data_IF_859916316360
#
_entry.id   IF_859916316360
#
_cell.length_a   1.000
_cell.length_b   1.000
_cell.length_c   1.000
_cell.angle_alpha   90.00
_cell.angle_beta   90.00
_cell.angle_gamma   90.00
#
_symmetry.space_group_name_H-M   'P 1'
#
loop_
_entity.id
_entity.type
_entity.pdbx_description
1 polymer ?
#
# COMPACT_ATOMS: atom_id res chain seq x y z
N UNK A 1 -1.16 -14.83 -8.56
CA UNK A 1 -0.89 -13.35 -8.90
C UNK A 1 0.44 -13.23 -9.68
N UNK A 2 0.84 -12.69 -11.07
CA UNK A 2 1.97 -11.76 -11.18
C UNK A 2 1.97 -10.46 -11.21
N UNK A 3 2.92 -10.34 -10.74
CA UNK A 3 3.40 -8.97 -10.40
C UNK A 3 4.05 -8.19 -10.97
N UNK A 4 3.77 -6.92 -11.87
CA UNK A 4 5.19 -6.19 -12.71
C UNK A 4 6.14 -6.29 -12.95
N UNK A 5 6.86 -6.80 -14.28
CA UNK A 5 8.69 -6.30 -13.74
C UNK A 5 8.84 -4.92 -13.06
N UNK A 6 10.06 -4.83 -13.13
CA UNK A 6 10.21 -3.79 -12.15
C UNK A 6 10.29 -2.23 -13.33
N UNK A 7 10.25 -1.10 -13.18
CA UNK A 7 10.22 -0.63 -13.74
C UNK A 7 11.63 0.81 -13.41
N UNK A 8 12.78 0.90 -14.59
CA UNK A 8 13.73 1.09 -14.23
C UNK A 8 14.40 2.39 -15.21
N UNK A 9 15.27 2.86 -14.72
CA UNK A 9 15.76 3.80 -15.68
C UNK A 9 15.56 5.32 -15.50
N UNK A 10 14.33 4.84 -14.73
CA UNK A 10 13.85 6.44 -14.71
C UNK A 10 14.15 7.70 -13.32
N UNK A 11 13.82 9.25 -14.10
CA UNK A 11 14.22 9.82 -12.86
C UNK A 11 13.33 9.84 -12.15
N UNK A 12 13.23 10.88 -10.81
CA UNK A 12 12.30 11.49 -10.08
C UNK A 12 10.96 11.60 -10.31
N UNK A 13 11.33 12.72 -11.04
CA UNK A 13 10.12 13.78 -12.16
C UNK A 13 9.54 12.77 -13.00
N UNK A 14 10.24 11.54 -14.02
CA UNK A 14 9.45 10.43 -14.28
C UNK A 14 8.76 9.55 -13.87
N UNK A 15 9.07 9.39 -12.49
CA UNK A 15 8.36 8.26 -11.54
C UNK A 15 7.15 9.37 -11.08
N UNK A 16 7.47 10.20 -10.68
CA UNK A 16 5.95 11.32 -9.94
C UNK A 16 4.97 11.60 -11.00
N UNK A 17 5.70 11.66 -12.32
CA UNK A 17 4.73 12.17 -13.68
C UNK A 17 4.07 10.31 -13.91
N UNK A 18 4.76 9.43 -13.70
CA UNK A 18 3.92 8.31 -13.85
C UNK A 18 3.15 8.06 -12.58
N UNK A 19 3.12 8.27 -11.15
CA UNK A 19 2.61 7.97 -10.02
C UNK A 19 1.03 8.90 -10.24
N UNK A 20 1.09 10.14 -11.13
CA UNK A 20 0.40 11.32 -10.69
C UNK A 20 -0.95 10.48 -12.36
N UNK A 21 -0.20 9.71 -12.94
CA UNK A 21 -1.22 9.74 -14.16
C UNK A 21 -1.89 8.16 -13.95
N UNK A 22 -0.99 7.40 -13.46
CA UNK A 22 -1.85 5.89 -12.85
C UNK A 22 -2.48 6.06 -11.72
N UNK A 23 -2.52 6.66 -10.73
CA UNK A 23 -2.52 6.72 -9.68
C UNK A 23 -3.71 8.12 -8.79
N UNK A 24 -3.84 9.25 -9.53
CA UNK A 24 -4.02 10.21 -9.14
C UNK A 24 -4.81 10.46 -9.80
N UNK A 25 -5.63 9.29 -10.79
CA UNK A 25 -6.69 10.37 -11.72
C UNK A 25 -7.89 9.82 -11.69
N UNK A 26 -7.96 8.89 -10.37
CA UNK A 26 -9.41 8.31 -9.70
C UNK A 26 -8.98 7.07 -8.68
N UNK A 27 -10.32 6.58 -7.80
CA UNK A 27 -9.63 5.39 -6.79
C UNK A 27 -9.56 4.42 -7.61
N UNK A 28 -8.88 3.32 -7.23
CA UNK A 28 -8.26 2.06 -7.70
C UNK A 28 -9.05 0.93 -6.87
N UNK A 29 -9.79 -0.20 -7.50
CA UNK A 29 -10.45 -0.63 -6.76
C UNK A 29 -9.19 -1.54 -5.86
N UNK A 30 -9.59 -2.55 -4.76
CA UNK A 30 -9.50 -3.31 -4.92
C UNK A 30 -9.89 -4.96 -4.70
N UNK A 31 -9.06 -5.73 -5.01
CA UNK A 31 -10.26 -7.41 -5.16
C UNK A 31 -11.48 -7.58 -4.11
N UNK A 32 -11.08 -7.04 -3.04
CA UNK A 32 -12.48 -6.77 -2.11
C UNK A 32 -13.54 -5.42 -1.92
N UNK A 33 -13.35 -5.02 -3.06
CA UNK A 33 -14.28 -3.54 -3.13
C UNK A 33 -14.18 -2.40 -2.94
N UNK A 34 -13.10 -1.97 -2.32
CA UNK A 34 -12.58 -1.04 -1.23
C UNK A 34 -12.08 0.07 -2.25
N UNK A 35 -12.29 1.19 -2.67
CA UNK A 35 -11.96 2.24 -3.60
C UNK A 35 -10.63 3.29 -3.16
N UNK A 36 -9.45 3.20 -3.37
CA UNK A 36 -8.23 3.47 -2.90
C UNK A 36 -8.28 4.93 -3.53
N UNK A 37 -8.54 5.79 -3.03
CA UNK A 37 -7.44 7.25 -3.32
C UNK A 37 -5.93 7.71 -3.16
N UNK A 38 -5.46 8.04 -4.40
CA UNK A 38 -4.01 8.72 -4.25
C UNK A 38 -4.39 10.15 -3.96
N UNK A 39 -3.05 10.73 -3.57
CA UNK A 39 -2.92 12.09 -3.97
C UNK A 39 -1.60 12.51 -3.91
N UNK A 40 -1.09 13.45 -4.70
CA UNK A 40 0.38 13.85 -5.26
C UNK A 40 1.31 13.69 -3.95
N UNK A 41 0.87 14.52 -2.86
CA UNK A 41 1.62 14.16 -1.99
C UNK A 41 2.01 13.15 -1.07
N UNK A 42 1.45 11.95 -1.74
CA UNK A 42 1.41 10.77 -1.39
C UNK A 42 2.75 9.61 -1.48
N UNK A 43 3.39 10.64 -2.78
CA UNK A 43 4.12 9.59 -3.87
C UNK A 43 5.65 10.19 -2.72
N UNK A 44 6.24 11.44 -2.13
CA UNK A 44 7.06 11.73 -1.29
C UNK A 44 7.40 11.03 -0.07
N UNK A 45 6.01 10.05 0.50
CA UNK A 45 5.75 9.70 1.63
C UNK A 45 6.56 7.82 0.84
N UNK A 46 5.79 7.88 0.03
CA UNK A 46 6.37 6.25 -0.83
C UNK A 46 7.38 5.85 -1.13
N UNK A 47 8.43 7.45 -1.50
CA UNK A 47 9.40 7.00 -2.46
C UNK A 47 10.54 7.51 -1.88
N UNK A 48 10.23 8.80 -0.88
CA UNK A 48 11.71 8.71 -0.35
C UNK A 48 11.88 8.44 0.92
N UNK A 49 13.47 8.43 1.44
CA UNK A 49 13.53 8.03 2.75
C UNK A 49 14.01 9.22 3.11
N UNK A 50 14.25 8.89 4.85
CA UNK A 50 14.85 9.92 5.70
C UNK A 50 16.62 10.00 5.58
N UNK A 51 17.46 10.57 4.76
CA UNK A 51 18.83 10.58 5.32
C UNK A 51 19.40 10.51 6.47
N UNK A 52 18.52 11.17 7.08
CA UNK A 52 19.13 11.30 8.87
C UNK A 52 17.71 11.25 9.56
N UNK A 53 18.05 11.13 11.04
CA UNK A 53 17.27 11.32 11.81
C UNK A 53 16.02 12.80 12.01
N UNK A 54 17.13 13.42 11.92
CA UNK A 54 16.61 14.74 11.91
C UNK A 54 15.65 15.07 10.41
N UNK A 55 15.75 14.57 9.02
CA UNK A 55 14.80 15.21 7.97
C UNK A 55 13.95 13.48 7.74
N UNK A 56 13.12 14.05 7.13
CA UNK A 56 11.87 13.43 6.90
C UNK A 56 11.57 13.31 5.04
N UNK A 57 11.44 12.08 4.84
CA UNK A 57 11.83 11.73 3.42
C UNK A 57 12.01 12.84 2.17
N UNK A 58 13.74 12.69 2.50
CA UNK A 58 14.71 13.70 1.72
C UNK A 58 15.32 13.45 0.91
N UNK A 59 15.41 11.86 0.35
CA UNK A 59 16.26 11.56 -0.18
C UNK A 59 15.22 10.54 -0.87
N UNK A 60 15.12 11.01 -2.83
CA UNK A 60 14.53 10.07 -3.42
C UNK A 60 15.37 8.81 -3.68
N UNK A 61 14.50 7.77 -3.22
CA UNK A 61 14.97 6.10 -3.54
C UNK A 61 14.22 5.64 -4.48
N UNK A 62 15.24 5.13 -5.85
CA UNK A 62 15.11 4.97 -7.08
C UNK A 62 14.79 3.25 -6.72
N UNK A 63 14.89 2.30 -5.54
CA UNK A 63 15.05 0.84 -5.23
C UNK A 63 13.26 0.83 -4.82
N UNK A 64 12.64 1.92 -4.24
CA UNK A 64 11.57 1.69 -3.78
C UNK A 64 10.72 2.09 -5.02
N UNK A 65 10.68 2.86 -5.85
CA UNK A 65 10.20 3.73 -6.90
C UNK A 65 10.20 2.15 -7.83
N UNK A 66 11.18 1.63 -8.23
CA UNK A 66 11.13 0.61 -9.07
C UNK A 66 9.93 -0.72 -9.07
N UNK A 67 9.03 -0.64 -8.08
CA UNK A 67 8.01 -1.64 -7.88
C UNK A 67 6.55 -0.58 -7.41
N UNK A 68 6.75 0.59 -8.20
CA UNK A 68 5.33 1.39 -7.80
C UNK A 68 4.60 0.86 -8.74
N UNK A 69 4.55 -0.18 -9.40
CA UNK A 69 3.47 -0.32 -10.24
C UNK A 69 2.97 -1.98 -9.68
N UNK A 70 4.00 -2.48 -8.42
CA UNK A 70 3.45 -2.68 -7.47
C UNK A 70 2.30 -2.94 -6.62
N UNK A 71 2.07 -1.12 -6.63
CA UNK A 71 1.21 -1.21 -5.54
C UNK A 71 -0.52 -1.44 -6.30
N UNK A 72 -0.68 -1.28 -7.57
CA UNK A 72 -2.00 -1.61 -8.34
C UNK A 72 -2.32 -2.98 -8.36
N UNK A 73 -0.94 -3.85 -8.38
CA UNK A 73 -1.30 -5.37 -8.30
C UNK A 73 -1.68 -5.32 -6.33
N UNK A 74 -0.64 -4.93 -5.55
CA UNK A 74 -0.85 -5.66 -4.63
C UNK A 74 -2.58 -4.81 -3.66
N UNK A 75 -3.04 -4.10 -4.77
CA UNK A 75 -4.20 -4.12 -3.95
C UNK A 75 -5.53 -4.86 -5.03
N UNK A 76 -5.14 -5.36 -5.83
CA UNK A 76 -5.90 -6.37 -6.22
C UNK A 76 -5.76 -7.99 -6.45
N UNK A 77 -4.35 -8.20 -5.15
CA UNK A 77 -4.06 -9.55 -4.84
C UNK A 77 -5.17 -10.12 -3.87
N UNK A 78 -6.28 -11.16 -4.32
CA UNK A 78 -6.66 -11.78 -3.33
C UNK A 78 -6.07 -12.66 -2.78
N UNK A 79 -5.20 -12.71 -2.42
CA UNK A 79 -4.11 -13.95 -2.19
C UNK A 79 -3.25 -12.98 -1.28
N UNK A 80 -3.32 -12.12 -1.33
CA UNK A 80 -2.54 -10.99 -0.02
C UNK A 80 -2.58 -11.39 1.36
N UNK A 81 -1.62 -11.49 2.16
CA UNK A 81 -2.11 -11.51 3.41
C UNK A 81 -2.07 -10.44 4.52
N UNK A 82 -3.97 -10.31 4.70
CA UNK A 82 -3.88 -8.33 5.15
C UNK A 82 -4.19 -8.90 6.65
N UNK A 83 -3.36 -7.75 7.21
CA UNK A 83 -3.30 -7.44 8.92
C UNK A 83 -4.12 -5.95 8.48
N UNK A 84 -4.25 -6.08 10.33
CA UNK A 84 -4.66 -4.82 10.74
C UNK A 84 -2.89 -3.74 11.01
N UNK A 85 -3.12 -2.76 10.51
CA UNK A 85 -2.05 -1.95 11.07
C UNK A 85 -1.45 -1.37 12.51
N UNK A 86 -0.83 -0.62 12.16
CA UNK A 86 -0.23 -0.27 13.67
C UNK A 86 -0.47 1.45 13.45
N UNK A 87 -0.40 2.22 14.45
CA UNK A 87 -0.27 3.54 14.65
C UNK A 87 0.58 3.63 15.43
N UNK A 88 1.74 4.01 14.85
CA UNK A 88 3.55 4.61 15.55
C UNK A 88 3.42 5.66 16.64
N UNK A 89 2.64 6.52 16.06
CA UNK A 89 2.23 8.04 17.24
C UNK A 89 1.49 7.44 18.17
N UNK A 90 0.34 6.74 18.33
CA UNK A 90 -0.36 6.11 19.41
C UNK A 90 -0.28 5.31 19.94
N UNK A 91 1.09 4.45 19.47
CA UNK A 91 1.25 2.75 20.17
C UNK A 91 0.35 2.01 20.14
N UNK A 92 -0.59 2.03 19.14
CA UNK A 92 -1.65 1.14 19.07
C UNK A 92 -1.86 0.66 17.85
N UNK A 93 -3.02 -0.80 17.88
CA UNK A 93 -3.14 -1.46 16.48
C UNK A 93 -4.40 -0.30 16.06
N UNK A 94 -4.40 0.13 14.78
CA UNK A 94 -5.17 0.96 14.09
C UNK A 94 -6.22 0.11 12.88
N UNK A 95 -7.21 0.12 13.77
CA UNK A 95 -8.02 -0.71 13.23
C UNK A 95 -9.02 -0.04 11.91
N UNK A 96 -8.58 1.10 11.96
CA UNK A 96 -8.49 2.35 10.41
C UNK A 96 -7.95 1.58 9.06
N UNK A 97 -6.80 0.95 9.70
CA UNK A 97 -5.57 0.80 8.61
C UNK A 97 -5.40 -0.71 8.32
N UNK A 98 -5.12 -1.08 6.74
CA UNK A 98 -5.22 -2.39 6.73
C UNK A 98 -3.90 -2.34 5.59
N UNK A 99 -3.18 -3.73 5.83
CA UNK A 99 -1.71 -3.97 5.68
C UNK A 99 -2.02 -4.79 4.69
N UNK A 100 -1.68 -4.55 3.83
CA UNK A 100 -0.92 -6.09 2.69
C UNK A 100 0.05 -6.68 2.64
N UNK A 101 0.52 -7.21 2.83
CA UNK A 101 2.00 -8.48 2.66
C UNK A 101 1.55 -9.08 1.41
N UNK A 102 2.38 -8.85 0.20
CA UNK A 102 2.50 -9.16 -1.29
C UNK A 102 3.89 -10.14 -1.63
N UNK A 103 4.09 -10.56 -2.84
CA UNK A 103 5.37 -10.80 -3.06
C UNK A 103 6.44 -9.93 -2.69
N UNK A 104 7.55 -10.60 -2.36
CA UNK A 104 8.75 -10.11 -2.17
C UNK A 104 8.79 -9.34 -1.10
N UNK A 105 7.86 -9.68 0.40
CA UNK A 105 7.89 -9.37 1.41
C UNK A 105 7.39 -7.49 0.97
N UNK A 106 6.71 -7.28 -0.20
CA UNK A 106 6.31 -6.30 -0.48
C UNK A 106 4.75 -5.49 0.27
N UNK A 107 5.00 -4.05 0.57
CA UNK A 107 3.81 -4.11 1.81
C UNK A 107 2.99 -2.78 1.35
N UNK A 108 1.92 -2.77 1.41
CA UNK A 108 0.88 -1.63 0.56
C UNK A 108 0.12 -1.28 2.26
N UNK A 109 0.01 -0.02 2.41
CA UNK A 109 -1.10 0.33 3.70
C UNK A 109 -1.77 1.10 2.94
N UNK A 110 -2.97 0.83 3.31
CA UNK A 110 -4.10 2.39 2.92
C UNK A 110 -5.38 2.46 4.37
N UNK A 111 -5.87 3.30 4.49
CA UNK A 111 -6.51 3.76 5.39
C UNK A 111 -7.69 4.31 5.40
N UNK A 112 -8.81 3.07 5.93
CA UNK A 112 -10.25 3.09 5.44
C UNK A 112 -11.00 4.33 6.14
N UNK A 113 -11.59 5.10 5.21
CA UNK A 113 -12.58 6.38 5.78
C UNK A 113 -13.73 6.27 5.34
N UNK A 114 -14.23 5.51 4.56
CA UNK A 114 -15.32 5.06 4.92
C UNK A 114 -15.68 3.69 4.39
N UNK A 115 -16.76 2.63 4.72
CA UNK A 115 -17.10 1.76 4.04
C UNK A 115 -16.48 1.10 2.78
N UNK A 116 -16.08 1.30 1.92
CA UNK A 116 -15.74 1.06 0.49
C UNK A 116 -14.97 2.02 -0.17
N UNK A 117 -13.91 3.12 0.93
CA UNK A 117 -13.61 4.30 0.82
C UNK A 117 -11.84 4.48 1.85
N UNK A 118 -10.99 4.09 1.11
CA UNK A 118 -10.00 4.02 1.43
C UNK A 118 -8.95 5.21 0.94
N UNK A 119 -7.78 5.72 1.45
CA UNK A 119 -6.99 6.56 1.31
C UNK A 119 -5.41 5.86 1.30
N UNK A 120 -4.61 5.71 0.21
CA UNK A 120 -3.15 5.24 0.11
C UNK A 120 -2.69 5.59 1.25
N UNK A 121 -1.69 5.17 2.00
CA UNK A 121 -0.60 5.31 3.40
C UNK A 121 0.63 5.57 2.82
N UNK A 122 1.47 4.36 2.42
CA UNK A 122 2.22 4.21 1.84
C UNK A 122 2.83 2.90 1.37
N UNK A 123 3.95 2.12 0.37
CA UNK A 123 4.23 1.12 0.53
C UNK A 123 6.12 1.26 0.55
N UNK A 124 6.45 -0.27 1.24
CA UNK A 124 7.33 -0.29 0.93
C UNK A 124 8.05 -2.11 1.03
N UNK A 125 9.28 -2.21 0.82
CA UNK A 125 9.70 -4.11 1.09
C UNK A 125 10.06 -3.37 2.47
N UNK A 126 9.58 -4.97 3.35
CA UNK A 126 9.14 -4.73 4.66
C UNK A 126 10.69 -5.78 4.89
N UNK A 127 11.75 -6.14 5.94
CA UNK A 127 12.22 -6.58 6.12
C UNK A 127 12.01 -8.16 7.04
N UNK A 128 12.03 -8.61 7.19
CA UNK A 128 11.97 -9.98 7.96
C UNK A 128 11.72 -9.53 9.30
N UNK A 129 12.46 -9.09 10.28
CA UNK A 129 11.90 -8.29 11.64
C UNK A 129 10.31 -7.88 11.07
N UNK A 130 10.25 -6.78 10.40
CA UNK A 130 9.50 -5.97 10.48
C UNK A 130 7.98 -6.93 9.89
N UNK A 131 7.80 -7.89 8.92
CA UNK A 131 7.23 -8.44 9.01
C UNK A 131 6.89 -9.49 9.96
N UNK A 132 7.73 -9.70 10.91
CA UNK A 132 7.14 -10.55 11.93
C UNK A 132 6.39 -9.80 12.85
N UNK A 133 6.48 -8.61 12.98
CA UNK A 133 5.96 -7.68 13.80
C UNK A 133 4.52 -7.82 13.18
N UNK A 134 4.14 -7.31 11.64
CA UNK A 134 2.97 -7.25 11.27
C UNK A 134 2.20 -8.45 10.83
N UNK A 135 3.01 -9.89 10.98
CA UNK A 135 2.26 -10.72 11.06
C UNK A 135 1.81 -11.10 12.86
N UNK A 136 1.93 -10.97 13.62
CA UNK A 136 1.42 -10.71 15.16
C UNK A 136 0.00 -9.66 15.06
N UNK A 137 0.02 -8.89 14.34
CA UNK A 137 -1.12 -8.02 13.85
C UNK A 137 -2.30 -8.86 13.69
N UNK A 138 -3.20 -8.64 14.19
CA UNK A 138 -4.43 -9.54 14.12
C UNK A 138 -5.06 -9.48 12.14
N UNK A 139 -5.74 -10.40 11.37
CA UNK A 139 -6.09 -10.13 10.21
C UNK A 139 -7.10 -9.75 10.48
N UNK A 140 -6.93 -9.39 9.12
CA UNK A 140 -8.09 -7.77 8.63
C UNK A 140 -9.17 -8.61 8.27
N UNK A 141 -10.26 -7.83 8.84
CA UNK A 141 -11.64 -8.70 8.92
C UNK A 141 -12.21 -8.56 7.30
N UNK A 142 -12.57 -9.98 6.81
CA UNK A 142 -12.95 -10.17 5.45
C UNK A 142 -14.44 -9.25 5.68
N UNK A 143 -14.71 -8.57 4.37
CA UNK A 143 -15.97 -8.27 4.19
C UNK A 143 -16.93 -9.83 4.23
N UNK A 144 -17.93 -9.90 4.78
CA UNK A 144 -18.72 -11.17 4.93
C UNK A 144 -19.46 -10.61 3.21
N UNK A 145 -19.36 -12.16 2.24
CA UNK A 145 -20.63 -11.68 1.55
C UNK A 145 -22.04 -11.93 1.96
N UNK A 146 -22.54 -10.58 2.09
CA UNK A 146 -23.98 -10.70 1.89
C UNK A 146 -24.91 -12.11 1.77
N UNK A 147 -25.87 -12.17 1.98
CA UNK A 147 -26.31 -13.67 1.36
C UNK A 147 -27.07 -13.51 -0.02
N UNK A 148 -26.65 -12.50 -0.87
CA UNK A 148 -27.01 -12.48 -2.17
C UNK A 148 -25.99 -12.87 -3.36
N UNK A 149 -25.57 -13.53 -3.03
CA UNK A 149 -24.14 -14.22 -4.06
C UNK A 149 -24.02 -15.66 -4.62
N UNK A 150 -24.77 -16.67 -3.64
CA UNK A 150 -25.44 -18.26 -3.85
C UNK A 150 -26.23 -17.98 -4.70
N UNK A 151 -26.26 -18.15 -6.25
CA UNK A 151 -27.00 -17.67 -6.93
C UNK A 151 -26.43 -17.49 -8.61
N UNK A 152 -25.62 -18.66 -9.18
CA UNK A 152 -24.70 -19.14 -10.40
C UNK A 152 -23.99 -19.76 -10.08
#
# INVERSE_FOLDING_TARGET
MDYPPFLEGKTEAEYRTHFESVYCQGPLPTFDGIHVRFRKNDFDHAFFESSSPKSKDDVFSAERSKRIDWIKAALADASADLRVGYDNQLRRLATDRRVAIVKGNFVVIIRIIAEEKAEFVTCYIASTWTLQKIRKSPKWPRKKKGPDDASA
#
